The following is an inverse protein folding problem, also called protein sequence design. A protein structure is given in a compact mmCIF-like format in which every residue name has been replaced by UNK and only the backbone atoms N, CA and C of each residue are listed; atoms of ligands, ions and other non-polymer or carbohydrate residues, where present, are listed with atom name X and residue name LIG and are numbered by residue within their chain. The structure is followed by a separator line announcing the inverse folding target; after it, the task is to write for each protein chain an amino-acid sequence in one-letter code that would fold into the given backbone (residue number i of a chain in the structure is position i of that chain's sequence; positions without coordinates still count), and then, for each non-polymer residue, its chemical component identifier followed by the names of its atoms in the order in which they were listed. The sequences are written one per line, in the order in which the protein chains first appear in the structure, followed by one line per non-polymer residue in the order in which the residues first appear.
data_IF_355754224343
#
_entry.id   IF_355754224343
#
_cell.length_a   1.000
_cell.length_b   1.000
_cell.length_c   1.000
_cell.angle_alpha   90.00
_cell.angle_beta   90.00
_cell.angle_gamma   90.00
#
_symmetry.space_group_name_H-M   'P 1'
#
loop_
_entity.id
_entity.type
_entity.pdbx_description
1 polymer ?
#
# COMPACT_ATOMS: atom_id res chain seq x y z
N UNK A 1 -12.38 -27.15 -28.05
CA UNK A 1 -12.69 -26.22 -27.11
C UNK A 1 -11.59 -25.66 -25.56
N UNK A 2 -11.21 -24.82 -25.90
CA UNK A 2 -9.78 -24.93 -25.31
C UNK A 2 -10.70 -24.32 -23.73
N UNK A 3 -10.83 -24.88 -22.38
CA UNK A 3 -10.99 -24.65 -21.37
C UNK A 3 -9.98 -23.76 -20.74
N UNK A 4 -9.41 -22.33 -20.57
CA UNK A 4 -8.62 -21.91 -19.47
C UNK A 4 -9.13 -22.05 -18.52
N UNK A 5 -8.35 -22.91 -17.81
CA UNK A 5 -8.25 -23.30 -16.21
C UNK A 5 -7.44 -21.94 -15.38
N UNK A 6 -8.42 -20.90 -15.49
CA UNK A 6 -7.54 -19.93 -14.16
C UNK A 6 -7.19 -20.57 -12.67
N UNK A 7 -6.53 -21.16 -11.99
CA UNK A 7 -6.45 -21.39 -10.91
C UNK A 7 -5.75 -20.17 -10.08
N UNK A 8 -6.56 -19.76 -9.27
CA UNK A 8 -6.17 -18.57 -8.54
C UNK A 8 -5.40 -19.52 -7.39
N UNK A 9 -3.78 -19.42 -7.89
CA UNK A 9 -2.47 -19.90 -6.91
C UNK A 9 -2.71 -19.21 -5.95
N UNK A 10 -3.12 -20.11 -4.72
CA UNK A 10 -2.68 -19.35 -3.44
C UNK A 10 -0.93 -18.99 -3.67
N UNK A 11 -0.59 -18.29 -4.06
CA UNK A 11 0.76 -17.76 -3.68
C UNK A 11 0.85 -17.06 -2.53
N UNK A 12 1.04 -18.15 -1.30
CA UNK A 12 1.66 -17.88 -0.13
C UNK A 12 2.97 -17.30 -0.48
N UNK A 13 2.85 -15.93 0.60
CA UNK A 13 4.24 -15.23 0.60
C UNK A 13 5.27 -15.56 0.87
N UNK A 14 5.33 -16.82 0.65
CA UNK A 14 6.63 -17.58 0.38
C UNK A 14 7.82 -17.15 -0.67
N UNK A 15 8.96 -15.89 -1.10
CA UNK A 15 9.64 -15.80 -1.87
C UNK A 15 10.10 -14.28 -1.79
N UNK A 16 9.45 -13.24 -1.10
CA UNK A 16 9.59 -12.29 -1.49
C UNK A 16 10.72 -11.31 -0.17
N UNK A 17 12.07 -12.13 0.02
CA UNK A 17 13.19 -12.12 0.86
C UNK A 17 13.38 -10.13 1.43
N UNK A 18 13.61 -9.98 2.00
CA UNK A 18 14.54 -8.60 2.05
C UNK A 18 15.73 -8.28 2.10
N UNK A 19 16.55 -8.29 1.16
CA UNK A 19 18.14 -7.62 1.24
C UNK A 19 18.84 -6.32 1.36
N UNK A 20 17.95 -5.40 1.13
CA UNK A 20 18.93 -4.43 1.43
C UNK A 20 17.49 -3.02 1.63
N UNK A 21 17.88 -2.00 2.02
CA UNK A 21 17.10 -0.44 2.46
C UNK A 21 17.63 0.48 1.86
N UNK A 22 16.93 1.54 1.40
CA UNK A 22 16.87 2.53 0.90
C UNK A 22 16.25 3.35 1.35
N UNK A 23 16.63 4.69 1.43
CA UNK A 23 16.05 5.97 1.61
C UNK A 23 15.55 7.00 0.62
N UNK A 24 14.93 7.76 0.45
CA UNK A 24 14.28 8.54 -0.22
C UNK A 24 14.02 10.32 0.62
N UNK A 25 14.23 11.47 0.14
CA UNK A 25 13.07 12.74 0.89
C UNK A 25 11.98 12.17 0.64
N UNK A 26 11.40 12.17 -0.64
CA UNK A 26 10.24 12.07 -1.02
C UNK A 26 9.82 11.22 -2.31
N UNK A 27 8.52 11.14 -2.80
CA UNK A 27 8.14 10.38 -3.69
C UNK A 27 8.92 10.66 -5.27
N UNK A 28 8.92 11.91 -5.55
CA UNK A 28 10.00 12.35 -6.81
C UNK A 28 11.57 11.45 -6.55
N UNK A 29 11.72 12.12 -5.59
CA UNK A 29 13.32 11.11 -4.64
C UNK A 29 13.42 9.82 -5.46
N UNK A 30 12.54 9.29 -4.76
CA UNK A 30 12.22 7.67 -4.85
C UNK A 30 11.83 6.98 -6.61
N UNK A 31 11.10 7.86 -7.20
CA UNK A 31 10.78 7.45 -8.68
C UNK A 31 12.00 7.98 -9.60
N UNK A 32 12.69 8.91 -8.83
CA UNK A 32 14.23 9.13 -9.87
C UNK A 32 15.34 8.57 -9.26
N UNK A 33 15.15 7.63 -8.02
CA UNK A 33 16.38 6.26 -7.58
C UNK A 33 17.37 7.67 -6.87
N UNK A 34 16.80 9.03 -6.52
CA UNK A 34 17.56 9.97 -5.76
C UNK A 34 18.26 9.82 -4.27
N UNK A 35 19.10 8.96 -3.61
CA UNK A 35 18.95 8.38 -2.61
C UNK A 35 18.95 9.71 -1.61
N UNK A 36 18.61 9.51 -0.18
CA UNK A 36 19.22 10.34 0.25
C UNK A 36 20.26 9.30 2.04
N UNK A 37 20.73 10.09 2.15
CA UNK A 37 21.66 9.53 2.92
C UNK A 37 21.16 9.43 4.46
N UNK A 38 21.29 7.97 5.42
CA UNK A 38 21.56 7.79 6.27
C UNK A 38 20.99 8.76 7.47
N UNK A 39 22.05 9.80 7.60
CA UNK A 39 22.49 10.70 8.44
C UNK A 39 21.79 11.87 7.98
N UNK A 40 20.82 12.49 6.63
CA UNK A 40 20.22 13.53 6.17
C UNK A 40 18.85 13.37 7.01
N UNK A 41 18.33 11.93 7.56
CA UNK A 41 16.93 11.70 7.48
C UNK A 41 16.65 12.70 8.91
N UNK A 42 17.91 12.80 10.00
CA UNK A 42 17.48 13.18 11.30
C UNK A 42 16.56 14.29 11.16
N UNK A 43 15.38 14.84 12.29
CA UNK A 43 14.67 15.04 12.35
C UNK A 43 13.84 15.84 11.07
N UNK A 44 13.57 14.96 9.79
CA UNK A 44 13.21 15.12 8.83
C UNK A 44 11.99 13.84 8.51
N UNK A 45 10.75 14.38 7.96
CA UNK A 45 10.53 13.40 7.09
C UNK A 45 10.98 12.45 5.76
N UNK A 46 11.06 10.95 5.51
CA UNK A 46 11.77 10.23 4.72
C UNK A 46 10.75 8.94 4.12
N UNK A 47 10.84 8.68 3.25
CA UNK A 47 10.35 7.32 2.78
C UNK A 47 11.59 6.24 2.86
N UNK A 48 11.29 5.00 3.36
CA UNK A 48 12.41 3.87 3.42
C UNK A 48 11.79 2.92 3.03
N UNK A 49 12.54 2.09 1.83
CA UNK A 49 12.56 1.13 1.15
C UNK A 49 13.15 0.19 1.17
N UNK A 50 12.19 -1.33 1.27
CA UNK A 50 13.18 -2.59 1.66
C UNK A 50 13.01 -3.48 0.29
N UNK A 51 13.85 -3.90 -0.45
CA UNK A 51 14.03 -4.50 -1.54
C UNK A 51 14.41 -6.04 -1.52
N UNK A 52 14.65 -6.53 -2.37
CA UNK A 52 15.19 -7.71 -2.70
C UNK A 52 16.03 -7.87 -3.41
N UNK A 53 16.91 -8.89 -3.82
CA UNK A 53 18.13 -9.07 -4.00
C UNK A 53 17.97 -8.30 -5.65
N UNK A 54 17.22 -8.45 -6.55
CA UNK A 54 17.00 -8.20 -7.77
C UNK A 54 16.72 -6.73 -7.96
N UNK A 55 16.53 -5.92 -6.86
CA UNK A 55 16.14 -4.38 -6.33
C UNK A 55 15.02 -3.86 -6.64
N UNK A 56 14.33 -4.97 -6.47
CA UNK A 56 12.76 -4.85 -6.42
C UNK A 56 11.82 -4.19 -4.72
N UNK A 57 11.20 -3.05 -5.13
CA UNK A 57 10.63 -3.00 -3.81
C UNK A 57 9.51 -3.89 -3.61
N UNK A 58 10.35 -4.09 -2.00
CA UNK A 58 9.20 -5.23 -1.08
C UNK A 58 8.11 -4.41 -0.41
N UNK A 59 8.98 -3.45 0.31
CA UNK A 59 7.98 -2.15 1.07
C UNK A 59 8.37 -1.27 1.03
N UNK A 60 7.54 -0.28 1.60
CA UNK A 60 7.86 1.56 1.48
C UNK A 60 6.98 1.65 2.43
N UNK A 61 7.81 2.01 3.69
CA UNK A 61 6.91 3.09 4.53
C UNK A 61 7.79 4.38 4.61
N UNK A 62 6.81 5.51 5.05
CA UNK A 62 6.71 6.67 4.89
C UNK A 62 6.94 7.08 6.61
N UNK A 63 8.01 7.48 6.98
CA UNK A 63 8.15 8.12 8.35
C UNK A 63 8.32 9.58 8.25
N UNK A 64 7.71 10.14 9.54
CA UNK A 64 7.78 11.71 9.90
C UNK A 64 9.10 11.78 10.73
N UNK A 65 9.26 13.25 10.65
CA UNK A 65 10.53 14.02 11.25
C UNK A 65 10.86 13.14 12.60
N UNK A 66 9.76 12.90 13.11
CA UNK A 66 10.11 12.47 14.97
C UNK A 66 11.03 10.83 14.56
N UNK A 67 10.84 10.83 13.69
CA UNK A 67 11.12 8.78 13.32
C UNK A 67 9.74 7.85 13.39
N UNK A 68 8.65 8.57 13.61
CA UNK A 68 7.41 7.36 13.63
C UNK A 68 6.99 7.16 12.44
N UNK A 69 6.27 5.91 12.34
CA UNK A 69 6.13 5.39 10.94
C UNK A 69 4.25 6.02 10.66
N UNK A 70 3.79 6.24 9.64
CA UNK A 70 3.09 7.39 9.13
C UNK A 70 2.12 6.56 8.70
N UNK A 71 2.41 5.59 7.20
CA UNK A 71 1.80 4.76 6.22
C UNK A 71 3.15 4.13 6.14
N UNK A 72 2.50 2.35 5.62
CA UNK A 72 3.46 1.49 4.85
C UNK A 72 2.77 0.49 3.73
N UNK A 73 3.05 0.54 2.91
CA UNK A 73 2.96 0.15 1.84
C UNK A 73 3.60 -1.19 0.67
N UNK A 74 3.24 -2.46 1.08
CA UNK A 74 3.44 -3.62 0.56
C UNK A 74 3.45 -4.05 -0.84
N UNK A 75 4.31 -4.59 -1.42
CA UNK A 75 4.12 -4.81 -2.98
C UNK A 75 4.64 -6.43 -3.35
N UNK A 76 3.23 -7.12 -3.65
CA UNK A 76 3.51 -8.06 -4.26
C UNK A 76 3.05 -8.59 -5.43
N UNK A 77 4.20 -9.39 -5.99
CA UNK A 77 4.49 -9.68 -7.16
C UNK A 77 4.60 -11.13 -7.79
N UNK A 78 3.66 -11.59 -8.97
CA UNK A 78 3.57 -12.72 -10.04
C UNK A 78 5.16 -12.76 -10.38
N UNK A 79 5.81 -13.80 -10.33
CA UNK A 79 6.70 -14.26 -10.54
C UNK A 79 8.15 -13.53 -10.27
N UNK A 80 8.00 -12.86 -9.13
CA UNK A 80 9.58 -11.73 -8.99
C UNK A 80 9.22 -10.17 -9.70
N UNK A 81 8.54 -10.02 -10.60
CA UNK A 81 8.74 -8.95 -11.51
C UNK A 81 7.47 -8.31 -11.73
N UNK A 82 6.61 -9.25 -12.24
CA UNK A 82 4.96 -8.66 -12.29
C UNK A 82 4.35 -7.98 -10.79
N UNK A 83 3.72 -6.64 -11.35
CA UNK A 83 3.57 -6.41 -10.45
C UNK A 83 2.18 -6.74 -10.13
N UNK A 84 1.58 -7.77 -9.08
CA UNK A 84 0.11 -7.62 -9.09
C UNK A 84 -0.82 -7.26 -8.11
N UNK A 85 -0.39 -6.99 -6.91
CA UNK A 85 -0.98 -6.25 -5.61
C UNK A 85 0.05 -5.04 -5.14
N UNK A 86 -0.67 -4.47 -4.26
CA UNK A 86 0.07 -3.21 -3.47
C UNK A 86 -1.12 -3.01 -2.23
N UNK A 87 -0.98 -3.39 -0.97
CA UNK A 87 -1.38 -3.15 -0.18
C UNK A 87 -1.06 -1.84 1.17
N UNK A 88 -2.21 -1.28 1.67
CA UNK A 88 -1.54 0.47 2.21
C UNK A 88 -2.39 -0.28 3.59
N UNK A 89 -1.40 -0.23 4.39
CA UNK A 89 -1.38 -0.02 5.85
C UNK A 89 -1.15 1.63 6.29
N UNK A 90 -2.21 1.38 7.37
CA UNK A 90 -1.76 2.94 8.11
C UNK A 90 -0.75 2.95 9.50
N UNK A 91 -0.95 4.21 9.93
CA UNK A 91 0.52 4.23 11.29
C UNK A 91 0.37 2.90 12.59
N UNK A 92 -0.57 2.50 12.63
CA UNK A 92 -1.23 1.19 13.57
C UNK A 92 -0.88 -0.20 12.88
N UNK A 93 -0.52 0.27 11.61
CA UNK A 93 -0.50 -0.97 10.90
C UNK A 93 -2.04 -1.69 10.53
N UNK A 94 -3.23 -1.07 10.75
CA UNK A 94 -4.40 -1.85 10.20
C UNK A 94 -4.62 -1.50 8.56
N UNK A 95 -5.23 -2.40 7.98
CA UNK A 95 -5.88 -2.41 6.63
C UNK A 95 -6.38 -0.70 6.26
N UNK A 96 -5.99 -0.40 5.41
CA UNK A 96 -6.45 1.17 4.80
C UNK A 96 -7.09 0.33 3.38
N UNK A 97 -6.30 -0.30 2.50
CA UNK A 97 -6.77 -0.17 0.92
C UNK A 97 -5.91 -1.14 0.47
N UNK A 98 -6.37 -2.07 -0.60
CA UNK A 98 -5.43 -2.59 -1.65
C UNK A 98 -5.71 -2.12 -2.71
N UNK A 99 -4.22 -2.02 -3.84
CA UNK A 99 -4.63 -1.91 -5.29
C UNK A 99 -4.37 -3.43 -5.81
N UNK A 100 -5.30 -4.10 -6.74
CA UNK A 100 -5.02 -5.44 -7.10
C UNK A 100 -4.83 -4.85 -8.60
N UNK A 101 -3.67 -5.24 -9.37
CA UNK A 101 -3.53 -4.44 -11.01
C UNK A 101 -4.16 -5.97 -11.89
N UNK A 102 -4.38 -5.48 -13.23
CA UNK A 102 -4.33 -6.49 -14.31
C UNK A 102 -6.09 -6.81 -15.18
N UNK A 103 -5.81 -7.15 -16.01
CA UNK A 103 -7.15 -7.03 -16.98
C UNK A 103 -8.10 -8.08 -16.55
N UNK A 104 -7.94 -9.14 -16.09
CA UNK A 104 -8.26 -9.88 -15.18
C UNK A 104 -8.80 -10.06 -13.90
N UNK A 105 -8.93 -8.81 -13.27
CA UNK A 105 -8.98 -8.58 -11.95
C UNK A 105 -10.88 -8.70 -11.85
N UNK A 106 -11.78 -9.71 -11.39
CA UNK A 106 -12.94 -10.17 -11.63
C UNK A 106 -14.17 -9.12 -11.53
N UNK A 107 -14.35 -8.19 -10.53
CA UNK A 107 -14.64 -6.99 -10.56
C UNK A 107 -14.53 -6.09 -11.50
N UNK A 108 -13.29 -5.98 -11.94
CA UNK A 108 -13.79 -4.63 -12.96
C UNK A 108 -14.37 -5.44 -14.62
N UNK A 109 -13.98 -6.77 -14.67
CA UNK A 109 -14.32 -7.82 -15.72
C UNK A 109 -15.80 -7.29 -15.61
N UNK A 110 -16.65 -7.56 -14.39
CA UNK A 110 -17.60 -7.32 -14.22
C UNK A 110 -18.69 -6.06 -14.55
N UNK A 111 -17.77 -5.09 -13.80
CA UNK A 111 -18.24 -3.62 -14.22
C UNK A 111 -18.57 -3.47 -15.26
N UNK A 112 -17.03 -3.57 -16.47
CA UNK A 112 -16.93 -3.29 -17.63
C UNK A 112 -18.38 -4.23 -18.30
N UNK A 113 -18.86 -5.51 -18.06
CA UNK A 113 -19.74 -6.01 -19.06
C UNK A 113 -21.40 -4.77 -18.99
N UNK A 114 -21.52 -4.14 -17.59
CA UNK A 114 -22.95 -3.53 -17.73
C UNK A 114 -21.89 -1.62 -18.06
N UNK A 115 -21.11 -1.24 -18.55
CA UNK A 115 -21.13 0.21 -18.74
C UNK A 115 -21.08 0.12 -20.19
N UNK A 116 -22.28 1.14 -20.80
CA UNK A 116 -21.80 1.50 -22.37
C UNK A 116 -20.55 2.38 -22.97
N UNK A 117 -20.48 2.13 -23.86
CA UNK A 117 -19.52 2.63 -24.39
C UNK A 117 -17.74 2.39 -23.97
N UNK A 118 -17.84 0.53 -23.75
CA UNK A 118 -16.38 0.06 -23.62
C UNK A 118 -15.27 0.42 -24.26
N UNK A 119 -15.66 0.69 -25.47
CA UNK A 119 -15.01 0.98 -26.79
C UNK A 119 -13.87 1.93 -26.40
N UNK A 120 -14.45 3.02 -25.72
CA UNK A 120 -13.24 4.71 -25.29
C UNK A 120 -12.34 4.14 -24.37
N UNK A 121 -12.44 3.14 -23.87
CA UNK A 121 -11.12 2.42 -22.74
C UNK A 121 -10.40 1.62 -22.98
N UNK A 122 -8.91 2.05 -22.44
CA UNK A 122 -7.72 0.88 -22.43
C UNK A 122 -7.86 0.30 -21.29
N UNK A 123 -8.34 -1.05 -21.12
CA UNK A 123 -8.52 -1.75 -19.93
C UNK A 123 -7.40 -2.39 -19.49
N UNK A 124 -6.06 -2.94 -20.42
CA UNK A 124 -5.33 -3.28 -20.36
C UNK A 124 -4.03 -2.06 -19.06
N UNK A 125 -3.63 -3.52 -18.05
CA UNK A 125 -3.30 -2.82 -17.09
C UNK A 125 -3.73 -1.74 -16.41
N UNK A 126 -5.01 -1.93 -16.05
CA UNK A 126 -5.85 -0.85 -15.11
C UNK A 126 -5.68 -1.49 -14.19
N UNK A 127 -6.16 -0.90 -12.95
CA UNK A 127 -6.24 -0.87 -11.58
C UNK A 127 -7.67 -0.90 -10.69
N UNK A 128 -7.75 -1.71 -9.87
CA UNK A 128 -8.92 -1.85 -9.02
C UNK A 128 -8.40 -1.58 -7.42
N UNK A 129 -9.22 -0.63 -7.00
CA UNK A 129 -8.45 0.13 -5.58
C UNK A 129 -9.54 -0.01 -4.59
N UNK A 130 -9.64 -1.14 -3.53
CA UNK A 130 -10.19 -1.55 -2.94
C UNK A 130 -9.88 -0.60 -1.29
N UNK A 131 -11.32 -0.09 -1.02
CA UNK A 131 -10.60 0.98 0.10
C UNK A 131 -11.98 0.74 1.39
N UNK A 132 -11.52 0.41 2.11
CA UNK A 132 -12.15 0.01 3.44
C UNK A 132 -12.58 1.12 4.64
N UNK A 133 -13.75 0.44 5.28
CA UNK A 133 -13.90 1.54 6.34
C UNK A 133 -13.39 0.96 8.03
N UNK A 134 -14.01 2.16 8.40
CA UNK A 134 -13.39 2.27 9.89
C UNK A 134 -13.67 0.80 10.99
N UNK A 135 -14.62 -0.25 10.11
CA UNK A 135 -14.75 -1.70 10.96
C UNK A 135 -14.13 -2.59 9.49
N UNK A 136 -13.40 -2.23 9.32
CA UNK A 136 -12.06 -3.14 8.27
C UNK A 136 -12.97 -4.00 6.95
N UNK A 137 -14.32 -2.94 6.81
CA UNK A 137 -15.15 -3.88 5.94
C UNK A 137 -14.86 -2.94 4.45
N UNK A 138 -14.66 -3.81 3.53
CA UNK A 138 -15.20 -2.87 1.96
C UNK A 138 -15.82 -1.85 1.69
N UNK A 139 -15.56 -0.32 1.66
CA UNK A 139 -16.21 0.36 1.76
C UNK A 139 -16.85 0.57 -0.02
N UNK A 140 -15.72 0.70 -0.84
CA UNK A 140 -15.84 0.59 -2.42
C UNK A 140 -14.63 0.10 -2.71
N UNK A 141 -15.09 0.12 -4.25
CA UNK A 141 -14.16 0.00 -4.94
C UNK A 141 -13.94 1.01 -6.31
N UNK A 142 -12.77 1.48 -6.58
CA UNK A 142 -12.58 2.46 -8.09
C UNK A 142 -11.75 1.55 -8.75
N UNK A 143 -12.19 1.80 -10.10
CA UNK A 143 -11.37 1.31 -11.36
C UNK A 143 -11.22 2.37 -11.89
N UNK A 144 -9.70 2.50 -12.05
CA UNK A 144 -8.70 3.09 -13.12
C UNK A 144 -7.96 2.83 -14.16
N UNK A 145 -7.92 3.58 -14.98
CA UNK A 145 -7.01 2.89 -16.64
C UNK A 145 -5.58 3.24 -15.68
N UNK A 146 -4.74 2.48 -17.28
CA UNK A 146 -3.21 3.11 -16.76
C UNK A 146 -2.81 4.76 -16.85
N UNK A 147 -3.76 5.14 -17.25
CA UNK A 147 -3.18 7.06 -17.13
C UNK A 147 -3.94 7.58 -16.17
N UNK A 148 -4.33 6.74 -14.62
CA UNK A 148 -5.20 6.96 -13.59
C UNK A 148 -6.32 7.36 -13.70
N UNK A 149 -6.97 7.32 -14.46
CA UNK A 149 -8.65 8.13 -14.76
C UNK A 149 -9.38 6.82 -14.38
N UNK A 150 -9.98 7.27 -13.46
CA UNK A 150 -11.28 6.93 -12.70
C UNK A 150 -12.19 6.70 -13.89
N UNK A 151 -13.07 5.10 -14.34
CA UNK A 151 -14.37 5.23 -15.21
C UNK A 151 -15.38 4.52 -14.54
N UNK A 152 -15.10 4.23 -12.92
CA UNK A 152 -16.20 3.62 -12.10
C UNK A 152 -15.68 3.25 -10.90
N UNK A 153 -16.85 3.35 -9.79
CA UNK A 153 -16.92 3.33 -8.57
C UNK A 153 -17.97 1.68 -8.56
N UNK A 154 -17.83 1.12 -7.36
CA UNK A 154 -19.28 0.21 -6.44
C UNK A 154 -18.67 0.31 -5.15
N UNK A 155 -19.86 1.50 -4.54
CA UNK A 155 -19.91 0.93 -3.47
C UNK A 155 -20.82 0.13 -2.69
N UNK A 156 -20.44 -0.18 -1.43
CA UNK A 156 -20.89 -1.14 -0.56
C UNK A 156 -21.72 -0.27 0.75
N UNK A 157 -22.77 -1.22 0.73
CA UNK A 157 -23.82 -0.63 1.84
C UNK A 157 -24.16 -1.63 3.04
N UNK A 158 -23.46 -1.01 4.12
CA UNK A 158 -23.53 -2.37 5.33
C UNK A 158 -24.59 -1.74 6.32
N UNK A 159 -25.75 -2.65 7.18
CA UNK A 159 -26.60 -2.11 7.95
C UNK A 159 -25.52 -2.22 9.23
N UNK A 160 -26.58 -1.62 10.44
CA UNK A 160 -25.82 -1.30 12.00
C UNK A 160 -25.01 -2.38 12.33
N UNK A 161 -25.36 -3.63 12.25
CA UNK A 161 -24.50 -4.44 12.43
C UNK A 161 -23.72 -5.10 11.64
N UNK A 162 -23.27 -4.86 10.47
CA UNK A 162 -21.90 -4.95 9.55
C UNK A 162 -22.71 -5.78 8.50
N UNK A 163 -23.96 -5.92 8.05
CA UNK A 163 -24.33 -7.24 7.11
C UNK A 163 -24.09 -6.08 5.86
N UNK A 164 -23.62 -7.05 5.00
CA UNK A 164 -23.80 -5.99 3.33
C UNK A 164 -25.46 -6.03 3.05
N UNK A 165 -25.91 -5.07 3.01
CA UNK A 165 -27.49 -4.37 2.37
C UNK A 165 -27.61 -4.19 1.17
N UNK A 166 -26.62 -3.68 0.33
CA UNK A 166 -26.87 -3.34 -0.84
C UNK A 166 -24.90 -2.69 -1.83
N UNK A 167 -25.45 -2.91 -2.81
CA UNK A 167 -24.41 -1.96 -3.87
C UNK A 167 -24.61 -1.25 -4.67
N UNK A 168 -23.72 -0.17 -4.76
CA UNK A 168 -24.05 0.95 -5.91
C UNK A 168 -22.91 1.21 -7.04
N UNK A 169 -23.07 0.96 -8.60
CA UNK A 169 -22.25 0.81 -9.49
C UNK A 169 -22.22 2.16 -10.38
N UNK A 170 -21.18 2.24 -10.12
CA UNK A 170 -21.64 4.25 -10.36
C UNK A 170 -20.29 4.35 -11.65
N UNK A 171 -20.71 5.25 -12.82
CA UNK A 171 -19.48 5.50 -13.98
C UNK A 171 -19.17 6.84 -13.25
N UNK A 172 -17.94 6.62 -13.61
CA UNK A 172 -16.77 8.42 -13.61
C UNK A 172 -16.65 8.56 -14.76
N UNK A 173 -16.40 9.86 -15.23
CA UNK A 173 -16.54 11.13 -14.03
C UNK A 173 -18.14 11.67 -14.05
N UNK A 174 -19.25 10.80 -14.54
CA UNK A 174 -20.21 11.48 -14.94
C UNK A 174 -21.56 11.07 -13.55
N UNK A 175 -20.50 9.90 -12.45
CA UNK A 175 -21.40 10.08 -11.52
C UNK A 175 -22.84 9.13 -11.95
N UNK A 176 -23.09 8.59 -12.76
CA UNK A 176 -24.16 7.72 -13.32
C UNK A 176 -24.53 6.23 -12.33
N UNK A 177 -25.16 6.05 -12.04
CA UNK A 177 -25.65 4.90 -11.29
C UNK A 177 -26.14 3.76 -12.42
N UNK A 178 -25.49 2.73 -12.52
CA UNK A 178 -25.79 2.21 -13.81
C UNK A 178 -26.36 0.59 -13.23
N UNK A 179 -26.05 0.51 -12.20
CA UNK A 179 -26.74 -0.92 -11.56
C UNK A 179 -26.65 -0.62 -10.38
N UNK A 180 -27.83 -1.39 -9.62
CA UNK A 180 -28.29 -1.60 -7.58
C UNK A 180 -28.06 -2.83 -7.55
N UNK A 181 -27.46 -3.48 -6.57
CA UNK A 181 -27.88 -4.53 -6.11
C UNK A 181 -28.46 -4.02 -4.05
N UNK A 182 -29.52 -5.14 -4.12
CA UNK A 182 -30.11 -4.96 -2.72
C UNK A 182 -30.06 -6.88 -2.05
N UNK A 183 -29.73 -6.73 -1.03
CA UNK A 183 -29.48 -8.13 -0.40
C UNK A 183 -30.59 -8.10 1.05
N UNK A 184 -30.63 -9.13 1.01
CA UNK A 184 -31.68 -9.99 2.05
C UNK A 184 -31.40 -10.47 2.38
N UNK A 185 -31.26 -11.14 4.02
CA UNK A 185 -30.73 -12.43 4.38
C UNK A 185 -31.84 -12.58 6.09
N UNK A 186 -32.92 -13.28 5.81
CA UNK A 186 -33.16 -14.11 7.05
C UNK A 186 -32.10 -15.14 7.83
N UNK A 187 -31.63 -14.49 8.74
CA UNK A 187 -30.68 -14.84 9.68
C UNK A 187 -31.58 -16.35 10.50
N UNK A 188 -33.02 -16.21 10.07
CA UNK A 188 -33.45 -17.43 10.76
C UNK A 188 -33.69 -18.89 10.21
N UNK A 189 -34.14 -18.03 9.08
CA UNK A 189 -34.31 -19.67 7.50
C UNK A 189 -32.98 -19.83 6.91
N UNK A 190 -31.74 -19.13 6.96
CA UNK A 190 -30.56 -18.72 6.01
C UNK A 190 -30.85 -18.42 4.78
N UNK A 191 -32.31 -18.14 4.62
CA UNK A 191 -32.63 -17.17 3.22
C UNK A 191 -32.27 -16.13 2.96
N UNK A 192 -31.61 -16.22 1.57
CA UNK A 192 -30.79 -14.52 0.67
C UNK A 192 -31.24 -14.27 -0.32
N UNK A 193 -32.43 -13.05 -0.65
CA UNK A 193 -32.62 -12.64 -1.29
C UNK A 193 -31.64 -11.70 -2.26
N UNK A 194 -31.89 -11.45 -3.22
CA UNK A 194 -30.91 -10.44 -3.94
C UNK A 194 -31.63 -10.02 -5.03
N UNK A 195 -31.84 -8.37 -5.22
CA UNK A 195 -32.65 -7.93 -6.28
C UNK A 195 -31.66 -6.93 -6.75
N UNK A 196 -31.98 -6.91 -8.43
CA UNK A 196 -30.62 -6.09 -8.99
C UNK A 196 -31.79 -5.01 -10.10
N UNK A 197 -31.16 -3.99 -9.54
CA UNK A 197 -31.94 -3.02 -10.56
C UNK A 197 -31.11 -2.28 -11.57
N UNK A 198 -31.46 -1.77 -12.76
CA UNK A 198 -31.14 -0.80 -13.65
C UNK A 198 -31.07 0.67 -13.71
N UNK A 199 -30.39 1.20 -14.45
CA UNK A 199 -30.12 2.91 -14.64
C UNK A 199 -31.38 3.29 -14.17
N UNK A 200 -32.39 3.13 -14.62
CA UNK A 200 -33.45 3.75 -14.51
C UNK A 200 -34.46 3.23 -12.96
N UNK A 201 -34.01 2.15 -12.33
CA UNK A 201 -34.73 2.08 -11.13
C UNK A 201 -35.68 0.94 -11.49
N UNK A 202 -35.28 0.17 -12.52
CA UNK A 202 -36.18 -0.85 -13.05
C UNK A 202 -35.63 -2.21 -12.30
N UNK A 203 -36.63 -3.41 -11.87
CA UNK A 203 -35.73 -4.56 -11.62
C UNK A 203 -35.70 -5.34 -13.03
N UNK A 204 -34.55 -5.49 -12.94
CA UNK A 204 -33.53 -6.27 -13.70
C UNK A 204 -33.75 -7.71 -13.64
N UNK A 205 -33.52 -8.30 -12.02
CA UNK A 205 -33.54 -9.57 -11.83
C UNK A 205 -33.62 -9.77 -10.06
N UNK A 206 -34.19 -10.90 -9.91
CA UNK A 206 -34.57 -11.48 -8.48
C UNK A 206 -34.57 -12.55 -7.81
N UNK A 207 -33.15 -13.00 -6.94
CA UNK A 207 -33.02 -14.30 -6.98
C UNK A 207 -32.88 -14.76 -5.34
N UNK A 208 -33.74 -15.66 -4.88
CA UNK A 208 -33.70 -16.23 -3.50
C UNK A 208 -32.99 -17.42 -3.53
N UNK A 209 -32.08 -17.42 -2.62
CA UNK A 209 -31.19 -18.54 -2.18
C UNK A 209 -31.21 -19.20 -0.68
N UNK A 210 -31.90 -20.33 -0.68
CA UNK A 210 -32.47 -20.91 0.66
C UNK A 210 -31.29 -22.52 0.84
N UNK A 211 -30.76 -22.18 2.26
CA UNK A 211 -30.18 -23.14 2.55
C UNK A 211 -31.23 -24.57 2.42
N UNK A 212 -30.07 -25.29 1.88
CA UNK A 212 -30.75 -26.78 1.78
C UNK A 212 -30.72 -27.28 3.30
N UNK A 213 -31.51 -28.45 3.34
CA UNK A 213 -31.35 -29.17 4.76
C UNK A 213 -29.82 -29.72 4.74
N UNK A 214 -29.36 -29.93 6.19
CA UNK A 214 -28.59 -30.33 6.55
C UNK A 214 -28.29 -32.18 6.00
N UNK A 215 -28.89 -32.82 5.81
CA UNK A 215 -29.06 -34.11 5.92
C UNK A 215 -28.53 -33.90 3.56
N UNK A 216 -28.74 -32.85 3.23
CA UNK A 216 -28.42 -33.40 1.95
C UNK A 216 -27.30 -31.91 1.55
N UNK A 217 -26.78 -31.93 2.50
CA UNK A 217 -24.98 -31.23 2.83
C UNK A 217 -23.92 -31.93 2.36
N UNK A 218 -23.57 -32.37 1.00
CA UNK A 218 -22.33 -33.07 0.89
C UNK A 218 -22.59 -34.70 0.67
N UNK A 219 -22.29 -35.19 -0.76
CA UNK A 219 -21.54 -36.31 -1.05
C UNK A 219 -20.87 -35.37 -1.47
N UNK A 220 -20.57 -34.60 -2.39
CA UNK A 220 -19.43 -34.27 -3.25
C UNK A 220 -19.37 -32.57 -2.87
N UNK A 221 -17.89 -31.86 -2.89
CA UNK A 221 -17.83 -30.56 -2.45
C UNK A 221 -18.01 -30.16 -3.62
N UNK A 222 -19.09 -28.47 -3.26
CA UNK A 222 -20.01 -27.73 -4.56
C UNK A 222 -18.55 -26.68 -5.19
N UNK A 223 -18.80 -26.90 -6.44
CA UNK A 223 -17.64 -26.70 -7.73
C UNK A 223 -17.68 -25.24 -6.90
N UNK A 224 -16.33 -24.54 -7.22
CA UNK A 224 -16.40 -23.17 -6.51
C UNK A 224 -15.72 -22.22 -7.44
N UNK A 225 -16.73 -22.72 -8.49
CA UNK A 225 -16.90 -21.68 -9.32
C UNK A 225 -17.36 -20.46 -9.65
N UNK A 226 -17.00 -19.60 -10.16
CA UNK A 226 -17.61 -18.20 -9.78
C UNK A 226 -18.30 -17.64 -8.77
N UNK A 227 -18.43 -18.16 -7.71
CA UNK A 227 -18.85 -17.70 -6.18
C UNK A 227 -17.79 -16.15 -5.54
N UNK A 228 -18.37 -15.36 -6.01
CA UNK A 228 -17.53 -13.87 -5.97
C UNK A 228 -17.65 -13.52 -4.28
N UNK A 229 -18.61 -13.49 -3.99
CA UNK A 229 -18.58 -13.03 -2.38
C UNK A 229 -17.23 -14.12 -1.60
N UNK A 230 -16.92 -14.88 -1.88
CA UNK A 230 -15.74 -15.77 -1.34
C UNK A 230 -14.38 -14.09 -1.65
N UNK A 231 -14.38 -13.68 -2.47
CA UNK A 231 -13.47 -12.77 -2.98
C UNK A 231 -13.28 -11.57 -1.62
N UNK A 232 -14.29 -11.24 -1.12
CA UNK A 232 -14.24 -10.21 -0.17
C UNK A 232 -13.50 -10.55 0.73
N UNK A 233 -14.15 -12.14 1.73
CA UNK A 233 -13.60 -12.68 2.29
C UNK A 233 -11.55 -12.72 2.01
N UNK A 234 -11.51 -12.99 0.94
CA UNK A 234 -10.35 -13.42 0.59
C UNK A 234 -9.23 -11.98 0.70
N UNK A 235 -9.76 -11.17 -0.10
CA UNK A 235 -9.18 -10.17 0.01
C UNK A 235 -9.12 -9.44 1.44
N UNK A 236 -9.69 -9.30 2.26
CA UNK A 236 -9.60 -9.11 3.92
C UNK A 236 -8.63 -10.19 4.31
N UNK A 237 -8.50 -11.32 4.44
CA UNK A 237 -7.72 -12.17 4.82
C UNK A 237 -6.37 -11.62 4.57
N UNK A 238 -5.86 -11.54 3.05
CA UNK A 238 -5.02 -11.42 2.07
C UNK A 238 -4.44 -9.92 2.77
N UNK A 239 -5.49 -9.00 3.42
CA UNK A 239 -4.52 -7.52 3.88
C UNK A 239 -4.39 -8.39 5.19
N UNK A 240 -5.11 -9.17 6.14
CA UNK A 240 -4.69 -9.48 7.49
C UNK A 240 -3.50 -10.17 7.57
N UNK A 241 -3.34 -11.16 6.59
CA UNK A 241 -2.35 -12.20 6.83
C UNK A 241 -0.75 -12.39 6.38
N UNK A 242 -0.78 -10.58 6.08
CA UNK A 242 0.29 -9.93 5.82
C UNK A 242 1.56 -10.16 6.91
N UNK A 243 2.43 -10.44 7.07
CA UNK A 243 3.43 -10.67 7.94
C UNK A 243 5.07 -11.05 6.77
N UNK A 244 5.60 -10.03 7.30
CA UNK A 244 6.75 -9.62 6.30
C UNK A 244 8.09 -9.40 7.31
N UNK A 245 8.50 -10.22 8.12
CA UNK A 245 9.57 -10.07 8.82
C UNK A 245 10.56 -9.20 8.08
N UNK A 246 11.51 -8.37 8.87
CA UNK A 246 12.20 -7.27 8.38
C UNK A 246 13.20 -7.96 9.33
N UNK A 247 14.29 -8.57 8.14
CA UNK A 247 15.32 -9.52 8.98
C UNK A 247 16.73 -8.23 9.51
N UNK A 248 16.71 -7.03 9.73
CA UNK A 248 17.52 -5.89 9.92
C UNK A 248 16.81 -4.93 10.31
N UNK A 249 17.76 -4.21 11.86
CA UNK A 249 17.10 -3.01 12.35
C UNK A 249 17.03 -1.95 11.37
N UNK A 250 16.40 -0.68 11.54
CA UNK A 250 16.68 0.37 10.85
C UNK A 250 17.10 1.30 11.73
N UNK A 251 18.19 1.47 11.83
CA UNK A 251 18.69 2.75 13.00
C UNK A 251 19.04 3.65 11.78
N UNK A 252 19.25 4.98 12.30
CA UNK A 252 19.80 5.99 12.26
C UNK A 252 21.12 6.10 12.53
N UNK A 253 22.51 5.26 11.30
CA UNK A 253 23.87 5.10 12.34
C UNK A 253 24.17 6.20 12.84
N UNK A 254 24.60 6.01 13.95
CA UNK A 254 25.16 6.63 15.58
C UNK A 254 26.37 7.01 15.22
N UNK A 255 27.10 7.44 14.50
CA UNK A 255 28.79 7.91 15.34
C UNK A 255 28.95 8.06 16.25
N UNK A 256 30.18 7.18 16.91
CA UNK A 256 30.59 7.81 18.06
C UNK A 256 30.78 9.19 18.46
N UNK A 257 30.97 10.08 17.07
CA UNK A 257 31.62 11.59 16.85
C UNK A 257 31.19 12.02 15.97
N UNK A 258 31.36 13.63 16.22
CA UNK A 258 30.46 14.50 15.06
C UNK A 258 31.18 14.21 13.65
N UNK A 259 30.52 14.89 13.34
CA UNK A 259 30.93 14.53 11.63
C UNK A 259 30.99 16.21 11.01
N UNK A 260 32.02 17.45 11.04
CA UNK A 260 32.38 17.94 10.19
C UNK A 260 33.13 18.16 8.65
N UNK A 261 32.08 18.74 7.64
CA UNK A 261 32.96 18.91 6.48
C UNK A 261 32.96 20.65 5.78
N UNK A 262 34.48 20.82 5.60
CA UNK A 262 34.93 21.58 5.08
C UNK A 262 34.60 22.11 4.07
N UNK A 263 34.59 23.49 3.46
CA UNK A 263 34.09 24.42 2.35
C UNK A 263 34.97 23.74 1.28
N UNK A 264 36.33 22.85 1.45
CA UNK A 264 36.93 22.27 0.52
C UNK A 264 36.47 20.89 0.21
N UNK A 265 35.33 20.55 1.17
CA UNK A 265 34.70 18.79 1.31
C UNK A 265 35.52 17.27 1.96
N UNK A 266 36.05 18.35 2.23
CA UNK A 266 37.30 17.42 3.35
C UNK A 266 36.33 17.24 4.29
N UNK A 267 35.94 15.69 5.01
CA UNK A 267 35.41 15.90 6.14
C UNK A 267 36.52 15.13 7.44
N UNK A 268 36.07 15.57 8.53
CA UNK A 268 37.07 15.07 9.66
C UNK A 268 35.43 14.49 10.57
N UNK A 269 35.62 13.31 11.47
CA UNK A 269 35.38 13.09 12.85
C UNK A 269 35.53 13.75 13.87
N UNK A 270 35.15 14.35 14.74
CA UNK A 270 35.42 15.09 16.11
C UNK A 270 34.51 15.36 16.89
N UNK A 271 35.05 15.60 17.97
CA UNK A 271 34.26 15.86 19.36
C UNK A 271 33.79 17.36 19.30
N UNK A 272 32.83 18.06 19.14
CA UNK A 272 32.67 19.64 18.87
C UNK A 272 32.55 19.69 20.58
N UNK A 273 33.05 20.84 20.95
CA UNK A 273 33.10 21.85 22.10
C UNK A 273 32.25 22.95 22.03
N UNK A 274 32.88 23.50 21.08
CA UNK A 274 31.91 25.18 21.10
C UNK A 274 32.12 25.42 19.71
N UNK A 275 30.42 26.23 19.18
CA UNK A 275 30.72 26.49 18.30
C UNK A 275 29.99 28.36 18.53
N UNK A 276 30.34 29.63 17.87
CA UNK A 276 30.19 30.65 17.96
C UNK A 276 30.37 31.56 16.46
N UNK A 277 29.70 32.57 16.42
CA UNK A 277 29.44 33.24 15.52
C UNK A 277 30.81 33.37 14.22
N UNK A 278 31.66 33.24 14.88
CA UNK A 278 33.01 33.34 13.89
C UNK A 278 33.98 32.37 14.32
N UNK A 279 33.71 31.50 14.92
CA UNK A 279 34.79 30.46 15.22
C UNK A 279 34.06 28.98 16.04
N UNK A 280 34.76 27.94 15.26
CA UNK A 280 34.41 26.45 16.19
C UNK A 280 35.23 26.08 16.49
N UNK A 281 35.02 25.45 17.92
CA UNK A 281 36.25 24.58 18.44
C UNK A 281 35.34 23.25 18.75
N UNK A 282 37.08 22.30 18.28
CA UNK A 282 36.40 20.85 18.41
C UNK A 282 37.82 20.27 18.67
N UNK A 283 38.11 18.65 19.15
CA UNK A 283 38.90 17.77 18.82
C UNK A 283 38.95 17.35 18.00
N UNK A 284 40.17 16.72 16.86
CA UNK A 284 40.22 15.48 15.83
C UNK A 284 39.79 14.34 16.82
N UNK A 285 39.46 13.13 16.26
CA UNK A 285 39.64 11.78 16.68
C UNK A 285 40.96 11.44 17.11
N UNK A 286 41.71 11.07 18.07
CA UNK A 286 43.19 10.29 17.97
C UNK A 286 44.11 11.47 18.84
N UNK A 287 42.93 12.90 18.58
CA UNK A 287 44.08 14.07 18.66
C UNK A 287 43.83 14.03 20.60
N UNK A 288 44.72 14.67 21.53
CA UNK A 288 44.34 15.10 22.75
C UNK A 288 44.21 16.87 22.70
N UNK A 289 44.29 17.44 22.10
CA UNK A 289 44.27 19.09 21.40
C UNK A 289 43.22 19.20 21.12
N UNK A 290 42.55 20.55 21.66
CA UNK A 290 41.90 21.30 21.45
C UNK A 290 41.91 22.25 20.16
N UNK A 291 41.57 22.26 18.79
CA UNK A 291 41.12 23.40 17.73
C UNK A 291 40.73 24.25 17.26
N UNK A 292 40.93 25.25 17.34
CA UNK A 292 40.24 26.48 16.83
C UNK A 292 40.02 26.48 14.92
N UNK A 293 38.92 26.69 14.33
CA UNK A 293 38.95 26.67 13.26
C UNK A 293 37.82 28.07 12.85
N UNK A 294 38.09 29.10 11.62
CA UNK A 294 37.13 30.07 11.65
C UNK A 294 35.82 29.54 11.28
N UNK A 295 34.77 29.66 11.27
CA UNK A 295 33.39 29.45 10.60
C UNK A 295 32.93 29.07 9.11
N UNK A 296 33.53 30.39 8.35
CA UNK A 296 34.08 30.58 7.07
C UNK A 296 33.96 29.03 6.40
N UNK A 297 35.18 28.21 7.06
CA UNK A 297 35.53 27.45 6.77
C UNK A 297 35.19 25.85 6.09
N UNK A 298 34.05 26.08 7.62
CA UNK A 298 33.22 25.37 7.58
C UNK A 298 32.04 25.13 7.03
N UNK A 299 31.48 23.99 5.98
CA UNK A 299 30.58 23.74 5.37
C UNK A 299 29.18 23.17 6.13
N UNK A 300 29.73 22.32 6.35
CA UNK A 300 28.81 21.82 7.78
C UNK A 300 29.48 21.13 9.07
N UNK A 301 28.47 20.85 10.22
CA UNK A 301 28.75 20.08 11.36
C UNK A 301 27.36 19.05 11.68
N UNK A 302 27.55 17.50 11.72
CA UNK A 302 26.31 16.92 11.97
C UNK A 302 27.08 16.44 13.18
N UNK A 303 26.30 15.97 14.34
CA UNK A 303 26.08 15.97 15.94
C UNK A 303 26.36 13.91 15.17
N UNK A 304 26.89 13.29 16.26
CA UNK A 304 27.04 12.06 16.37
C UNK A 304 26.02 11.45 15.75
N UNK A 305 24.82 11.76 16.48
CA UNK A 305 22.93 11.58 16.23
C UNK A 305 22.68 11.69 14.93
N UNK A 306 22.89 12.26 14.02
CA UNK A 306 22.93 12.70 12.63
C UNK A 306 22.34 14.30 12.68
N UNK A 307 22.10 14.95 14.15
CA UNK A 307 21.46 16.03 14.34
C UNK A 307 22.15 17.53 13.44
N UNK A 308 22.29 17.90 12.43
CA UNK A 308 22.52 19.48 11.91
C UNK A 308 23.33 20.45 13.00
N UNK A 309 24.48 20.59 13.32
CA UNK A 309 24.60 21.47 14.41
C UNK A 309 25.12 22.44 13.58
N UNK A 310 25.84 22.84 12.14
CA UNK A 310 26.23 23.86 11.98
C UNK A 310 26.02 23.62 9.85
N UNK A 311 25.90 24.69 9.10
CA UNK A 311 24.90 25.59 9.35
C UNK A 311 23.20 24.91 9.97
#
# INVERSE_FOLDING_TARGET
MYKYFIFILLSICYGQQISFIRFYANNHDYLSDNRLLATARFNKPYIQVFYNDNKVPIIREFIDSEGNLVNKEIFEYENEKILIRRYFLDHELKPDSLIQYGVDEPWSLEFQKVIKGKNKYYFEGQESKFILNSSNQIKKIVFSNVQGIDYGEIKFIYDHLGFLKGESWITLPSKITIRRFLYDVDMLTGRKEIWEYGENGQEISHVALTQPPASTLYKTPPPRFGNRLDEISIILEDISSLDIDIPFDVFIPKTDFDLMILTNTDSLMIDLININSNQVIFKIIGDTNSLTMPVFRVKSITSKYGERIYP
#
